data_IF_618070696910
#
_entry.id   IF_618070696910
#
_cell.length_a   1.000
_cell.length_b   1.000
_cell.length_c   1.000
_cell.angle_alpha   90.00
_cell.angle_beta   90.00
_cell.angle_gamma   90.00
#
_symmetry.space_group_name_H-M   'P 1'
#
loop_
_entity.id
_entity.type
_entity.pdbx_description
1 polymer ?
#
# COMPACT_ATOMS: atom_id res chain seq x y z
N UNK A 1 12.72 25.19 9.54
CA UNK A 1 11.35 25.15 8.97
C UNK A 1 10.82 25.30 7.66
N UNK A 2 10.04 24.19 7.05
CA UNK A 2 10.20 24.40 6.04
C UNK A 2 9.19 25.16 5.54
N UNK A 3 9.66 26.12 4.90
CA UNK A 3 9.33 26.80 3.64
C UNK A 3 8.17 26.00 3.11
N UNK A 4 6.89 26.03 2.89
CA UNK A 4 6.26 25.36 2.16
C UNK A 4 5.86 26.04 0.69
N UNK A 5 6.75 26.39 -0.19
CA UNK A 5 6.91 27.06 -1.80
C UNK A 5 5.55 25.95 -2.21
N UNK A 6 4.58 25.98 -3.31
CA UNK A 6 4.53 25.60 -4.11
C UNK A 6 5.45 24.52 -5.06
N UNK A 7 6.80 24.98 -5.27
CA UNK A 7 7.62 24.75 -5.84
C UNK A 7 8.00 23.05 -4.91
N UNK A 8 8.36 23.36 -3.72
CA UNK A 8 8.60 22.78 -2.93
C UNK A 8 7.49 21.36 -2.64
N UNK A 9 6.28 21.64 -2.80
CA UNK A 9 5.21 20.80 -2.79
C UNK A 9 5.26 19.94 -4.35
N UNK A 10 5.46 20.30 -5.25
CA UNK A 10 5.91 19.81 -6.47
C UNK A 10 7.18 18.94 -6.60
N UNK A 11 8.30 19.32 -6.32
CA UNK A 11 9.48 18.59 -5.87
C UNK A 11 8.95 17.39 -5.11
N UNK A 12 8.51 17.67 -4.03
CA UNK A 12 8.44 16.51 -3.10
C UNK A 12 7.54 15.15 -3.93
N UNK A 13 6.24 15.76 -4.51
CA UNK A 13 5.42 14.89 -5.22
C UNK A 13 5.72 13.84 -6.63
N UNK A 14 7.06 14.63 -6.89
CA UNK A 14 7.62 14.16 -8.11
C UNK A 14 8.64 13.20 -7.68
N UNK A 15 9.40 13.50 -6.43
CA UNK A 15 10.13 12.87 -6.17
C UNK A 15 9.46 11.51 -5.61
N UNK A 16 8.79 11.60 -4.46
CA UNK A 16 7.60 10.57 -3.99
C UNK A 16 7.02 9.71 -5.34
N UNK A 17 6.81 10.02 -5.97
CA UNK A 17 6.26 10.06 -7.27
C UNK A 17 7.76 8.76 -7.48
N UNK A 18 8.55 9.22 -8.08
CA UNK A 18 9.95 8.57 -8.66
C UNK A 18 10.70 7.24 -7.85
N UNK A 19 10.28 7.62 -6.61
CA UNK A 19 10.64 6.60 -5.25
C UNK A 19 9.54 5.19 -5.16
N UNK A 20 8.80 5.29 -5.90
CA UNK A 20 7.58 3.97 -6.01
C UNK A 20 8.49 2.73 -6.85
N UNK A 21 9.08 1.68 -6.17
CA UNK A 21 9.35 0.70 -6.88
C UNK A 21 8.17 -0.38 -7.24
N UNK A 22 8.17 -1.09 -8.09
CA UNK A 22 7.39 -1.81 -8.94
C UNK A 22 6.64 -3.07 -7.35
N UNK A 23 7.74 -2.94 -6.42
CA UNK A 23 7.76 -4.01 -5.76
C UNK A 23 6.70 -3.30 -4.29
N UNK A 24 6.92 -2.11 -4.18
CA UNK A 24 5.93 -1.06 -3.28
C UNK A 24 4.25 -0.86 -3.90
N UNK A 25 4.03 -0.83 -5.54
CA UNK A 25 2.98 -1.22 -5.78
C UNK A 25 2.39 -2.31 -6.05
N UNK A 26 2.86 -3.26 -6.14
CA UNK A 26 2.10 -4.47 -5.58
C UNK A 26 1.87 -5.12 -4.37
N UNK A 27 2.70 -4.26 -3.37
CA UNK A 27 2.06 -4.22 -1.92
C UNK A 27 1.28 -3.56 -1.37
N UNK A 28 1.43 -2.24 -2.34
CA UNK A 28 -0.06 -1.64 -2.11
C UNK A 28 -1.70 -2.19 -2.30
N UNK A 29 -1.59 -2.69 -3.72
CA UNK A 29 -2.06 -3.48 -4.23
C UNK A 29 -3.02 -4.42 -3.53
N UNK A 30 -2.23 -5.49 -2.83
CA UNK A 30 -2.27 -6.62 -1.95
C UNK A 30 -2.96 -6.30 -1.04
N UNK A 31 -2.22 -5.16 -0.34
CA UNK A 31 -2.83 -4.18 0.64
C UNK A 31 -4.68 -3.54 0.83
N UNK A 32 -4.81 -2.49 -0.53
CA UNK A 32 -6.11 -3.03 -1.31
C UNK A 32 -7.24 -3.70 -1.19
N UNK A 33 -6.77 -4.85 -1.87
CA UNK A 33 -7.48 -5.94 -1.99
C UNK A 33 -7.57 -6.84 -0.69
N UNK A 34 -6.96 -6.55 0.16
CA UNK A 34 -7.31 -7.13 1.17
C UNK A 34 -8.10 -6.79 2.29
N UNK A 35 -8.20 -5.20 2.46
CA UNK A 35 -9.00 -4.36 2.49
C UNK A 35 -10.90 -4.28 1.93
N UNK A 36 -11.02 -4.48 0.32
CA UNK A 36 -11.78 -4.44 -0.08
C UNK A 36 -12.60 -6.14 0.62
N UNK A 37 -11.97 -7.03 0.64
CA UNK A 37 -12.16 -8.37 1.45
C UNK A 37 -13.06 -8.13 2.77
N UNK A 38 -12.23 -7.34 3.29
CA UNK A 38 -12.78 -6.99 5.13
C UNK A 38 -14.16 -6.27 4.83
N UNK A 39 -14.26 -5.31 4.10
CA UNK A 39 -14.98 -4.37 3.97
C UNK A 39 -16.15 -4.79 3.07
N UNK A 40 -15.87 -5.81 2.10
CA UNK A 40 -17.08 -7.07 1.85
C UNK A 40 -18.17 -7.93 3.22
N UNK A 41 -16.90 -8.49 3.86
CA UNK A 41 -17.11 -9.31 4.81
C UNK A 41 -17.99 -9.04 6.02
N UNK A 42 -17.55 -7.43 6.29
CA UNK A 42 -18.49 -6.38 6.99
C UNK A 42 -19.68 -5.85 6.49
N UNK A 43 -19.82 -6.06 5.22
CA UNK A 43 -21.15 -5.34 4.86
C UNK A 43 -21.00 -4.51 4.29
N UNK A 44 -19.82 -3.34 4.25
CA UNK A 44 -19.85 -2.53 3.89
C UNK A 44 -18.82 -1.44 5.20
N UNK A 45 -19.00 -1.73 6.63
CA UNK A 45 -18.82 -1.24 7.60
C UNK A 45 -16.91 -1.24 7.41
N UNK A 46 -16.32 -0.19 8.34
CA UNK A 46 -14.91 -0.13 8.15
C UNK A 46 -14.17 -0.27 9.23
N UNK A 47 -14.64 -0.41 10.52
CA UNK A 47 -14.42 -0.75 11.67
C UNK A 47 -14.01 -2.34 11.88
N UNK A 48 -12.76 -2.81 11.13
CA UNK A 48 -12.40 -3.93 11.05
C UNK A 48 -10.58 -4.16 11.11
N UNK A 49 -10.19 -4.90 12.04
CA UNK A 49 -8.67 -4.63 11.71
C UNK A 49 -8.15 -5.68 10.27
N UNK A 50 -7.30 -4.60 9.77
CA UNK A 50 -6.28 -5.53 8.69
C UNK A 50 -5.43 -6.07 9.76
N UNK A 51 -5.05 -7.51 9.20
CA UNK A 51 -3.69 -8.08 9.99
C UNK A 51 -2.47 -7.56 9.41
N UNK A 52 -1.37 -7.98 9.50
CA UNK A 52 0.03 -7.55 9.12
C UNK A 52 0.59 -8.61 8.02
N UNK A 53 0.22 -8.11 6.69
CA UNK A 53 0.09 -9.51 5.60
C UNK A 53 1.59 -10.15 5.19
N UNK A 54 2.90 -9.33 5.89
CA UNK A 54 4.08 -9.79 6.01
C UNK A 54 4.88 -9.83 4.54
N UNK A 55 4.08 -9.01 3.84
CA UNK A 55 4.22 -8.82 2.06
C UNK A 55 5.81 -9.11 1.92
N UNK A 56 7.10 -8.62 3.21
CA UNK A 56 8.56 -8.59 2.34
C UNK A 56 8.74 -9.83 3.10
N UNK A 57 8.13 -10.65 3.82
CA UNK A 57 8.89 -11.98 4.15
C UNK A 57 8.50 -12.83 3.21
N UNK A 58 6.90 -12.76 3.15
CA UNK A 58 6.70 -13.49 1.50
C UNK A 58 7.53 -13.27 0.38
N UNK A 59 8.28 -12.29 0.05
CA UNK A 59 8.61 -11.95 -1.48
C UNK A 59 10.28 -12.47 -1.07
N UNK A 60 10.62 -11.75 0.40
CA UNK A 60 11.91 -12.48 0.19
C UNK A 60 11.93 -14.28 0.33
N UNK A 61 11.04 -14.89 0.35
CA UNK A 61 10.90 -16.36 0.71
C UNK A 61 10.28 -17.09 -0.72
N UNK A 62 9.71 -15.84 -1.72
CA UNK A 62 9.64 -15.94 -3.21
C UNK A 62 8.12 -17.13 -2.98
N UNK A 63 7.07 -16.44 -2.37
CA UNK A 63 6.01 -17.06 -1.28
C UNK A 63 5.05 -16.12 -1.65
N UNK A 64 5.06 -14.95 -2.20
CA UNK A 64 4.14 -13.71 -2.13
C UNK A 64 3.29 -14.08 -3.73
N UNK A 65 2.28 -14.39 -2.92
CA UNK A 65 0.89 -14.31 -4.13
C UNK A 65 0.51 -13.38 -4.33
N UNK A 66 0.53 -13.48 -5.87
CA UNK A 66 -0.10 -11.84 -6.68
C UNK A 66 -1.72 -11.74 -6.35
N UNK A 67 -2.46 -12.25 -5.48
CA UNK A 67 -3.82 -11.83 -5.65
C UNK A 67 -3.57 -12.86 -3.88
N UNK A 68 -4.17 -11.89 -3.00
CA UNK A 68 -5.35 -12.82 -1.38
C UNK A 68 -6.18 -13.42 -2.58
N UNK A 69 -6.39 -15.07 -2.10
CA UNK A 69 -7.56 -16.05 -2.35
C UNK A 69 -8.38 -15.87 -1.33
#
# INVERSE_FOLDING_TARGET
MVSRSMDDVIEATLSAFEGLSSDKLSSIFLTLQAVMRLLLKHHGENNFKLTHLKKDTLRRAGTLVMNVT
#
